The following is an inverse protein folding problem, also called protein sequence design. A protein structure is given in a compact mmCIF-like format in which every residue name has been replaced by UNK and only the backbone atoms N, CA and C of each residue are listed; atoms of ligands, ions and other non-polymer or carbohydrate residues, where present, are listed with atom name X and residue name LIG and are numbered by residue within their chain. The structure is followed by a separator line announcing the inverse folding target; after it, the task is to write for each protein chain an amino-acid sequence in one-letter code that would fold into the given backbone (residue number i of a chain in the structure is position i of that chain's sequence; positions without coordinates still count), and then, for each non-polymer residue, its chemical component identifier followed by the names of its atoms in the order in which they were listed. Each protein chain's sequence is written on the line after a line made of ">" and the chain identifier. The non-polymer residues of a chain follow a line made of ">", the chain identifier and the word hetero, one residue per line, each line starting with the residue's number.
data_IF_075901047631
#
_entry.id   IF_075901047631
#
_cell.length_a   1.000
_cell.length_b   1.000
_cell.length_c   1.000
_cell.angle_alpha   90.00
_cell.angle_beta   90.00
_cell.angle_gamma   90.00
#
_symmetry.space_group_name_H-M   'P 1'
#
loop_
_entity.id
_entity.type
_entity.pdbx_description
1 polymer ?
#
# COMPACT_ATOMS: atom_id res chain seq x y z
N UNK A 1 67.47 -7.53 -34.63
CA UNK A 1 66.64 -6.35 -35.84
C UNK A 1 65.60 -7.41 -36.38
N UNK A 2 64.33 -7.07 -36.29
CA UNK A 2 63.43 -7.53 -37.30
C UNK A 2 62.37 -6.25 -36.98
N UNK A 3 61.62 -6.13 -37.77
CA UNK A 3 60.97 -4.70 -38.52
C UNK A 3 59.74 -4.54 -37.95
N UNK A 4 59.26 -3.55 -37.07
CA UNK A 4 58.49 -2.74 -36.96
C UNK A 4 57.27 -2.50 -38.36
N UNK A 5 55.92 -3.18 -37.99
CA UNK A 5 54.59 -3.12 -38.49
C UNK A 5 53.87 -2.44 -37.82
N UNK A 6 53.21 -0.80 -38.28
CA UNK A 6 52.43 0.02 -37.52
C UNK A 6 50.92 -1.45 -38.21
N UNK A 7 50.24 -0.92 -37.46
CA UNK A 7 48.79 -1.28 -37.92
C UNK A 7 48.20 -0.72 -36.58
N UNK A 8 47.41 0.25 -37.16
CA UNK A 8 46.05 0.57 -35.98
C UNK A 8 44.84 -0.37 -36.35
N UNK A 9 44.44 -0.52 -34.82
CA UNK A 9 43.12 -0.96 -34.86
C UNK A 9 42.07 -0.47 -33.20
N UNK A 10 41.73 0.63 -34.00
CA UNK A 10 41.00 1.00 -32.78
C UNK A 10 39.62 -0.12 -32.53
N UNK A 11 39.74 -1.20 -31.77
CA UNK A 11 38.57 -1.62 -31.00
C UNK A 11 38.07 -1.33 -29.64
N UNK A 12 37.06 0.01 -29.59
CA UNK A 12 36.28 0.01 -28.87
C UNK A 12 35.14 -0.55 -28.88
N UNK A 13 35.03 -1.57 -27.99
CA UNK A 13 33.74 -2.62 -28.31
C UNK A 13 33.15 -2.34 -26.74
N UNK A 14 33.26 -1.09 -26.28
CA UNK A 14 32.54 -0.86 -24.41
C UNK A 14 30.68 -1.36 -25.24
N UNK A 15 30.71 -2.77 -24.97
CA UNK A 15 29.38 -2.80 -24.61
C UNK A 15 28.78 -2.74 -23.76
N UNK A 16 28.29 -1.56 -23.22
CA UNK A 16 27.58 -1.05 -22.18
C UNK A 16 26.62 -1.34 -22.11
N UNK A 17 26.14 -2.76 -21.53
CA UNK A 17 24.56 -2.87 -21.26
C UNK A 17 24.41 -1.95 -20.26
N UNK A 18 23.46 -0.58 -21.48
CA UNK A 18 22.81 0.04 -20.71
C UNK A 18 21.08 -1.09 -20.27
N UNK A 19 21.07 -1.49 -19.21
CA UNK A 19 19.95 -1.34 -18.65
C UNK A 19 18.90 -0.33 -18.41
N UNK A 20 18.26 -0.19 -19.73
CA UNK A 20 17.12 1.19 -19.45
C UNK A 20 16.40 0.65 -18.24
N UNK A 21 16.26 1.76 -17.40
CA UNK A 21 15.71 1.97 -16.18
C UNK A 21 14.11 1.29 -16.71
N UNK A 22 13.76 0.72 -16.73
CA UNK A 22 12.41 0.58 -16.78
C UNK A 22 11.73 1.59 -15.83
N UNK A 23 10.93 2.04 -16.40
CA UNK A 23 10.21 3.18 -16.06
C UNK A 23 9.41 2.09 -14.82
N UNK A 24 9.17 2.06 -13.10
CA UNK A 24 8.59 1.47 -12.67
C UNK A 24 7.06 1.87 -11.60
N UNK A 25 7.15 2.68 -12.91
CA UNK A 25 5.08 3.22 -12.35
C UNK A 25 4.40 2.35 -13.24
N UNK A 26 4.53 1.50 -13.56
CA UNK A 26 3.13 0.44 -13.46
C UNK A 26 2.81 -0.82 -12.82
N UNK A 27 1.49 -0.46 -12.33
CA UNK A 27 0.36 -1.11 -11.07
C UNK A 27 0.13 -2.44 -11.72
N UNK A 28 0.33 -3.10 -11.10
CA UNK A 28 -0.39 -4.66 -11.86
C UNK A 28 -2.09 -4.39 -11.89
N UNK A 29 -2.59 -3.29 -11.70
CA UNK A 29 -4.25 -2.18 -11.57
C UNK A 29 -3.67 -1.88 -13.54
N UNK A 30 -2.54 -1.81 -14.40
CA UNK A 30 -2.73 -1.16 -15.15
C UNK A 30 -3.35 -2.26 -16.52
N UNK A 31 -3.63 -1.87 -17.09
CA UNK A 31 -4.51 -2.73 -18.24
C UNK A 31 -5.23 -4.24 -17.94
N UNK A 32 -5.73 -4.00 -16.98
CA UNK A 32 -6.80 -5.83 -16.34
C UNK A 32 -7.29 -6.47 -17.38
N UNK A 33 -6.80 -7.00 -18.19
CA UNK A 33 -7.56 -7.64 -19.55
C UNK A 33 -7.70 -9.64 -18.87
N UNK A 34 -7.34 -9.75 -17.93
CA UNK A 34 -7.76 -11.05 -17.29
C UNK A 34 -8.20 -11.19 -16.21
N UNK A 35 -8.45 -12.63 -15.61
CA UNK A 35 -9.00 -12.57 -14.18
C UNK A 35 -7.97 -12.62 -13.01
N UNK A 36 -6.68 -13.30 -13.76
CA UNK A 36 -5.33 -13.49 -12.81
C UNK A 36 -4.83 -11.64 -12.63
N UNK A 37 -4.28 -11.23 -13.83
CA UNK A 37 -4.67 -9.54 -12.98
C UNK A 37 -5.40 -9.09 -12.38
N UNK A 38 -6.72 -9.31 -12.39
CA UNK A 38 -7.84 -9.11 -11.50
C UNK A 38 -7.24 -9.69 -9.87
N UNK A 39 -6.99 -10.67 -9.80
CA UNK A 39 -6.68 -10.79 -8.72
C UNK A 39 -5.06 -10.59 -8.25
N UNK A 40 -4.43 -9.82 -8.66
CA UNK A 40 -3.17 -9.19 -8.69
C UNK A 40 -3.23 -8.09 -8.28
N UNK A 41 -4.16 -7.40 -9.04
CA UNK A 41 -4.57 -5.90 -8.83
C UNK A 41 -5.49 -6.01 -7.08
N UNK A 42 -6.46 -6.92 -7.00
CA UNK A 42 -7.58 -6.55 -5.54
C UNK A 42 -6.06 -6.87 -4.67
N UNK A 43 -4.77 -7.72 -4.28
CA UNK A 43 -4.09 -8.11 -3.83
C UNK A 43 -3.68 -6.68 -3.50
N UNK A 44 -2.69 -6.46 -4.49
CA UNK A 44 -1.84 -4.85 -4.29
C UNK A 44 -2.94 -3.80 -4.37
N UNK A 45 -4.44 -3.69 -4.05
CA UNK A 45 -5.00 -2.75 -3.70
C UNK A 45 -5.38 -2.38 -1.91
N UNK A 46 -5.89 -3.67 -2.02
CA UNK A 46 -5.50 -3.95 -0.43
C UNK A 46 -4.22 -3.23 0.40
N UNK A 47 -3.42 -3.99 -0.30
CA UNK A 47 -2.26 -3.93 0.05
C UNK A 47 -1.71 -2.16 0.55
N UNK A 48 -1.95 -1.55 -0.66
CA UNK A 48 -1.97 0.17 -0.31
C UNK A 48 -3.03 0.31 0.00
N UNK A 49 -4.38 0.11 0.40
CA UNK A 49 -5.16 0.77 1.35
C UNK A 49 -4.89 0.69 2.77
N UNK A 50 -4.27 -0.65 3.09
CA UNK A 50 -4.05 -0.98 4.52
C UNK A 50 -3.03 0.03 4.74
N UNK A 51 -1.67 0.25 3.90
CA UNK A 51 -0.69 0.97 4.25
C UNK A 51 -0.88 2.38 4.67
N UNK A 52 -1.80 2.51 3.45
CA UNK A 52 -2.77 4.05 3.24
C UNK A 52 -3.12 4.03 4.97
N UNK A 53 -4.32 3.68 5.41
CA UNK A 53 -4.56 3.65 6.62
C UNK A 53 -3.48 3.41 8.25
N UNK A 54 -2.77 2.78 8.42
CA UNK A 54 -2.02 2.76 9.09
C UNK A 54 -0.83 3.87 9.29
N UNK A 55 -0.58 4.89 7.77
CA UNK A 55 0.14 5.81 7.71
C UNK A 55 -0.85 6.86 8.48
N UNK A 56 -2.23 6.98 7.69
CA UNK A 56 -3.20 7.99 8.15
C UNK A 56 -3.62 8.02 9.46
N UNK A 57 -3.36 6.66 10.06
CA UNK A 57 -3.50 6.78 11.91
C UNK A 57 -2.64 7.05 12.81
N UNK A 58 -0.94 6.95 12.09
CA UNK A 58 -0.06 7.12 12.63
C UNK A 58 -0.17 9.25 12.64
N UNK A 59 -0.45 9.71 11.65
CA UNK A 59 -0.37 11.01 10.92
C UNK A 59 -1.57 11.87 12.29
N UNK A 60 -2.71 11.20 12.31
CA UNK A 60 -3.91 11.73 13.44
C UNK A 60 -2.70 11.58 14.89
N UNK A 61 -2.26 10.16 15.22
CA UNK A 61 -1.74 10.57 16.37
C UNK A 61 -0.30 11.65 17.03
N UNK A 62 0.39 11.72 15.53
CA UNK A 62 1.11 13.03 15.63
C UNK A 62 0.52 14.49 15.53
N UNK A 63 -1.10 14.77 14.98
CA UNK A 63 -1.25 15.75 15.24
C UNK A 63 -1.72 16.10 16.49
N UNK A 64 -2.57 15.25 17.27
CA UNK A 64 -3.17 14.91 18.19
C UNK A 64 -1.59 14.94 19.86
N UNK A 65 -0.68 14.51 19.30
CA UNK A 65 0.52 15.49 20.12
C UNK A 65 1.04 16.07 19.73
N UNK A 66 0.89 17.08 18.57
CA UNK A 66 1.34 18.72 18.43
C UNK A 66 0.41 19.40 19.47
N UNK A 67 -1.10 18.89 19.63
CA UNK A 67 -2.19 19.90 19.95
C UNK A 67 -2.37 19.70 20.87
N UNK A 68 -1.87 18.83 21.79
CA UNK A 68 -2.48 18.17 22.91
C UNK A 68 -1.18 17.93 23.98
N UNK A 69 -0.47 18.07 23.83
CA UNK A 69 0.63 17.18 24.66
C UNK A 69 1.29 18.30 26.14
N UNK A 70 0.95 19.41 25.82
CA UNK A 70 0.97 20.36 27.05
C UNK A 70 0.07 19.61 27.89
N UNK A 71 -1.03 18.78 27.91
CA UNK A 71 -1.68 18.41 28.97
C UNK A 71 -1.76 16.97 28.59
N UNK A 72 -0.85 16.21 29.50
CA UNK A 72 -0.59 15.39 29.47
C UNK A 72 -1.60 14.59 29.52
N UNK A 73 -2.35 14.35 30.61
CA UNK A 73 -3.76 13.52 30.53
C UNK A 73 -4.96 13.49 29.74
N UNK A 74 -5.06 14.56 29.40
CA UNK A 74 -5.81 14.61 28.28
C UNK A 74 -5.31 14.11 26.54
N UNK A 75 -3.84 14.37 26.29
CA UNK A 75 -3.49 13.96 25.50
C UNK A 75 -3.43 11.76 25.53
N UNK A 76 -2.79 11.29 26.89
CA UNK A 76 -2.65 10.21 27.13
C UNK A 76 -4.31 9.63 26.60
N UNK A 77 -5.50 10.06 27.16
CA UNK A 77 -6.81 9.63 27.44
C UNK A 77 -7.55 9.63 26.13
N UNK A 78 -7.47 10.63 25.09
CA UNK A 78 -7.33 10.67 24.13
C UNK A 78 -7.10 9.68 22.84
N UNK A 79 -5.64 9.41 23.14
CA UNK A 79 -4.63 8.92 22.62
C UNK A 79 -5.20 7.34 22.63
N UNK A 80 -5.76 6.93 23.87
CA UNK A 80 -5.82 5.74 24.22
C UNK A 80 -7.18 5.19 23.19
N UNK A 81 -8.01 6.64 23.80
CA UNK A 81 -9.96 6.12 23.00
C UNK A 81 -9.27 5.89 21.76
N UNK A 82 -8.31 6.51 20.64
CA UNK A 82 -8.25 6.57 19.26
C UNK A 82 -7.87 4.98 19.05
N UNK A 83 -6.69 4.78 19.65
CA UNK A 83 -6.35 3.06 20.02
C UNK A 83 -7.30 2.33 20.06
N UNK A 84 -8.43 2.26 20.86
CA UNK A 84 -9.45 1.32 21.08
C UNK A 84 -10.28 1.56 20.30
N UNK A 85 -10.62 2.64 19.27
CA UNK A 85 -11.48 2.94 18.33
C UNK A 85 -11.43 2.25 17.60
N UNK A 86 -9.74 2.30 16.92
CA UNK A 86 -9.54 1.32 15.68
C UNK A 86 -9.23 0.00 15.70
N UNK A 87 -8.65 -0.37 16.73
CA UNK A 87 -8.45 -2.34 17.30
C UNK A 87 -9.87 -2.71 17.06
N UNK A 88 -11.37 -1.57 17.33
CA UNK A 88 -12.43 -1.90 17.20
C UNK A 88 -13.05 -2.16 15.89
N UNK A 89 -12.67 -0.84 15.09
CA UNK A 89 -12.78 -0.45 13.70
C UNK A 89 -12.62 -2.11 13.00
N UNK A 90 -11.19 -1.98 12.97
CA UNK A 90 -10.25 -3.56 12.41
C UNK A 90 -11.34 -4.87 12.62
N UNK A 91 -11.66 -5.38 13.79
CA UNK A 91 -12.96 -6.31 14.14
C UNK A 91 -13.88 -6.13 13.05
N UNK A 92 -14.65 -4.81 12.82
CA UNK A 92 -15.85 -4.56 12.21
C UNK A 92 -15.48 -5.03 10.99
N UNK A 93 -14.15 -4.42 10.27
CA UNK A 93 -13.93 -4.47 9.11
C UNK A 93 -14.01 -5.84 8.56
N UNK A 94 -13.23 -7.11 9.06
CA UNK A 94 -12.73 -7.73 9.18
C UNK A 94 -14.19 -8.71 9.07
N UNK A 95 -15.34 -8.83 10.32
CA UNK A 95 -16.45 -9.52 9.98
C UNK A 95 -17.12 -9.08 8.95
N UNK A 96 -17.44 -7.82 8.70
CA UNK A 96 -18.42 -7.43 7.41
C UNK A 96 -17.57 -8.10 6.13
N UNK A 97 -15.97 -8.38 6.20
CA UNK A 97 -15.82 -8.78 4.99
C UNK A 97 -16.23 -10.17 4.65
N UNK A 98 -15.89 -10.81 5.72
CA UNK A 98 -16.44 -12.17 5.81
C UNK A 98 -17.75 -12.52 5.45
N UNK A 99 -19.01 -11.48 5.98
CA UNK A 99 -20.34 -11.43 5.52
C UNK A 99 -20.42 -11.19 3.54
N UNK A 100 -19.78 -10.11 3.18
CA UNK A 100 -19.51 -9.44 1.94
C UNK A 100 -19.17 -10.99 0.83
N UNK A 101 -18.11 -11.78 1.47
CA UNK A 101 -17.50 -12.95 0.14
C UNK A 101 -18.98 -13.59 0.20
N UNK A 102 -20.22 -14.27 1.02
CA UNK A 102 -20.51 -15.39 0.95
C UNK A 102 -21.58 -15.22 -0.42
N UNK A 103 -22.06 -15.88 -1.50
CA UNK A 103 -21.38 -17.21 -0.83
C UNK A 103 -20.44 -18.00 -1.85
N UNK A 104 -19.22 -17.10 -2.02
CA UNK A 104 -17.72 -17.33 -2.54
C UNK A 104 -17.12 -18.29 -1.98
N UNK A 105 -16.74 -19.74 -2.54
CA UNK A 105 -16.02 -21.08 -1.73
C UNK A 105 -14.98 -20.21 -0.99
N UNK A 106 -14.55 -20.39 0.30
CA UNK A 106 -13.38 -19.99 0.38
C UNK A 106 -11.99 -20.49 0.35
N UNK A 107 -11.22 -19.89 -0.15
CA UNK A 107 -10.36 -19.78 -0.56
C UNK A 107 -10.14 -20.22 -2.33
N UNK A 108 -11.23 -19.98 -2.82
CA UNK A 108 -11.54 -19.86 -4.43
C UNK A 108 -11.11 -18.44 -4.77
N UNK A 109 -10.68 -18.08 -6.51
CA UNK A 109 -10.53 -16.92 -6.89
C UNK A 109 -11.14 -15.62 -6.32
N UNK A 110 -12.47 -16.09 -6.42
CA UNK A 110 -13.74 -14.80 -6.14
C UNK A 110 -13.82 -14.53 -4.16
N UNK A 111 -13.13 -15.50 -3.97
CA UNK A 111 -13.88 -15.17 -2.62
C UNK A 111 -12.00 -13.98 -2.35
N UNK A 112 -11.14 -14.59 -2.79
CA UNK A 112 -10.02 -13.23 -2.29
C UNK A 112 -10.32 -11.94 -2.79
N UNK A 113 -10.22 -12.38 -4.51
CA UNK A 113 -10.85 -10.80 -4.80
C UNK A 113 -11.87 -9.84 -4.20
N UNK A 114 -12.72 -10.69 -4.16
CA UNK A 114 -14.16 -10.28 -2.88
C UNK A 114 -14.00 -9.53 -1.57
N UNK A 115 -12.88 -10.38 -0.67
CA UNK A 115 -12.51 -10.49 0.31
C UNK A 115 -11.29 -9.00 0.59
N UNK A 116 -10.59 -9.14 -0.68
CA UNK A 116 -9.14 -7.72 -0.92
C UNK A 116 -10.23 -6.87 -0.73
N UNK A 117 -11.10 -6.72 -1.57
CA UNK A 117 -11.89 -5.55 -2.61
C UNK A 117 -12.79 -4.58 -1.47
N UNK A 118 -13.09 -5.42 -0.57
CA UNK A 118 -13.79 -5.19 0.81
C UNK A 118 -13.15 -4.38 1.27
N UNK A 119 -11.98 -5.10 2.16
CA UNK A 119 -10.68 -4.45 2.51
C UNK A 119 -10.11 -3.34 2.61
N UNK A 120 -9.96 -3.61 1.04
CA UNK A 120 -9.39 -1.41 0.59
C UNK A 120 -10.59 -0.71 0.34
N UNK A 121 -11.61 -1.09 0.47
CA UNK A 121 -12.75 -0.16 0.12
C UNK A 121 -12.75 0.49 1.78
N UNK A 122 -13.04 -0.35 2.62
CA UNK A 122 -13.42 0.28 4.15
C UNK A 122 -12.32 0.78 4.79
N UNK A 123 -10.56 0.38 4.19
CA UNK A 123 -9.34 0.88 4.75
C UNK A 123 -9.26 1.94 4.24
N UNK A 124 -9.56 2.65 2.90
CA UNK A 124 -9.70 3.95 1.81
C UNK A 124 -10.57 4.61 3.10
N UNK A 125 -12.13 4.42 3.17
CA UNK A 125 -13.26 5.22 3.66
C UNK A 125 -12.58 5.51 5.46
N UNK A 126 -11.94 4.38 5.64
CA UNK A 126 -11.42 4.98 7.42
C UNK A 126 -10.37 5.83 7.48
N UNK A 127 -9.60 5.85 6.29
CA UNK A 127 -7.96 6.49 6.03
C UNK A 127 -8.84 8.54 6.07
N UNK A 128 -9.74 7.93 5.43
CA UNK A 128 -10.55 9.92 4.68
C UNK A 128 -11.20 9.90 6.65
N UNK A 129 -11.88 9.03 7.65
CA UNK A 129 -12.31 9.50 8.62
C UNK A 129 -11.14 9.80 9.71
N UNK A 130 -10.06 9.06 9.64
CA UNK A 130 -8.86 9.45 10.49
C UNK A 130 -8.20 10.47 10.28
N UNK A 131 -8.86 11.34 8.81
CA UNK A 131 -7.84 12.75 8.42
C UNK A 131 -9.20 13.77 8.84
N UNK A 132 -10.05 13.04 8.99
CA UNK A 132 -11.12 14.05 9.68
C UNK A 132 -11.18 15.07 10.88
N UNK A 133 -10.54 13.95 11.78
CA UNK A 133 -10.09 13.98 13.48
C UNK A 133 -9.14 14.57 13.59
N UNK A 134 -9.11 15.63 14.82
CA UNK A 134 -8.08 16.64 15.01
C UNK A 134 -7.29 17.98 13.61
N UNK A 135 -8.48 18.07 13.15
CA UNK A 135 -8.41 18.69 12.03
C UNK A 135 -8.59 20.33 12.67
N UNK A 136 -7.73 21.10 11.99
CA UNK A 136 -7.33 22.86 12.66
C UNK A 136 -8.66 23.75 11.93
#
# INVERSE_FOLDING_TARGET
>A
MKTYFLGLALMAAMAGNAYAAQDTDTSPCDGVDSDNQTLECSVYSRQTAETLLKENFQNLLNRVQSQFVANKTQYNDFTNKLKTAQLAWEKLRDADCAVEVFPSAAGSKAYKISENDCIARMSDERSEYLESIAQE
#
